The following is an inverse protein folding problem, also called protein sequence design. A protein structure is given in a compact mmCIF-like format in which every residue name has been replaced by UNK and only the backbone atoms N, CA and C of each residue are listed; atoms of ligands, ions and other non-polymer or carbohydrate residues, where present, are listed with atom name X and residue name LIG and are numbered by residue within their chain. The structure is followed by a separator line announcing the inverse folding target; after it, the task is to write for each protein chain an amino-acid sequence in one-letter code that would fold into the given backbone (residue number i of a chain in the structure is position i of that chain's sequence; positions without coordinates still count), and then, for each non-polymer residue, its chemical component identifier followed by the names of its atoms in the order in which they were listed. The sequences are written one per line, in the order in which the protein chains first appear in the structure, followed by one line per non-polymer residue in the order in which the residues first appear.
data_IF_356951214827
#
_entry.id   IF_356951214827
#
_cell.length_a   1.000
_cell.length_b   1.000
_cell.length_c   1.000
_cell.angle_alpha   90.00
_cell.angle_beta   90.00
_cell.angle_gamma   90.00
#
_symmetry.space_group_name_H-M   'P 1'
#
loop_
_entity.id
_entity.type
_entity.pdbx_description
1 polymer ?
#
# COMPACT_ATOMS: atom_id res chain seq x y z
N UNK A 1 9.71 2.65 10.95
CA UNK A 1 8.35 3.40 10.24
C UNK A 1 8.13 2.62 8.86
N UNK A 2 6.63 1.96 8.49
CA UNK A 2 6.33 1.16 7.62
C UNK A 2 7.13 2.49 6.27
N UNK A 3 7.25 0.95 5.62
CA UNK A 3 8.51 1.34 3.97
C UNK A 3 8.16 0.43 3.04
N UNK A 4 8.14 0.85 1.30
CA UNK A 4 7.22 0.11 -0.19
C UNK A 4 7.96 -1.30 0.93
N UNK A 5 8.76 -2.05 1.40
CA UNK A 5 8.60 -3.73 1.68
C UNK A 5 7.96 -4.15 2.68
N UNK A 6 7.51 -3.39 3.69
CA UNK A 6 6.48 -3.68 4.45
C UNK A 6 5.19 -3.67 3.81
N UNK A 7 4.57 -2.69 3.26
CA UNK A 7 3.53 -2.95 1.97
C UNK A 7 3.62 -4.02 0.67
N UNK A 8 4.50 -4.43 0.35
CA UNK A 8 4.97 -5.32 -0.61
C UNK A 8 4.62 -6.69 0.26
N UNK A 9 5.37 -6.84 1.68
CA UNK A 9 4.58 -8.29 2.64
C UNK A 9 3.39 -8.27 2.35
N UNK A 10 2.88 -7.30 2.93
CA UNK A 10 1.13 -7.60 2.70
C UNK A 10 0.87 -7.86 1.60
N UNK A 11 1.34 -7.47 0.37
CA UNK A 11 0.71 -7.81 -0.66
C UNK A 11 0.59 -9.49 -0.82
N UNK A 12 1.78 -9.92 -0.62
CA UNK A 12 2.28 -11.01 -0.93
C UNK A 12 1.40 -11.91 0.31
N UNK A 13 0.90 -11.73 1.33
CA UNK A 13 0.19 -11.95 1.98
C UNK A 13 -1.52 -11.73 2.03
N UNK A 14 -1.34 -11.24 0.75
CA UNK A 14 -3.05 -11.30 0.06
C UNK A 14 -3.90 -10.15 0.33
N UNK A 15 -3.25 -9.23 1.25
CA UNK A 15 -3.79 -7.47 1.21
C UNK A 15 -3.94 -7.10 -0.20
N UNK A 16 -5.06 -5.67 -0.40
CA UNK A 16 -5.05 -5.13 -1.54
C UNK A 16 -5.47 -3.83 -1.18
N UNK A 17 -4.77 -2.64 -1.86
CA UNK A 17 -5.11 -1.09 -1.30
C UNK A 17 -6.80 -1.12 -1.80
N UNK A 18 -7.62 -0.89 -1.00
CA UNK A 18 -8.88 -0.25 -1.45
C UNK A 18 -9.27 1.27 -1.57
N UNK A 19 -8.38 2.11 -0.72
CA UNK A 19 -8.00 3.50 -0.64
C UNK A 19 -7.04 4.00 -0.70
N UNK A 20 -6.55 5.31 -1.42
CA UNK A 20 -5.06 5.94 -1.09
C UNK A 20 -5.06 6.77 -1.18
N UNK A 21 -4.76 7.83 0.00
CA UNK A 21 -4.95 9.43 0.33
C UNK A 21 -3.75 10.11 -0.15
N UNK A 22 -3.18 10.83 -0.03
CA UNK A 22 -2.24 12.13 -0.02
C UNK A 22 -2.64 13.38 0.35
N UNK A 23 -1.81 14.22 1.40
CA UNK A 23 -2.28 15.08 2.19
C UNK A 23 -1.26 15.69 2.79
N UNK A 24 -0.64 16.96 2.24
CA UNK A 24 0.62 17.27 2.31
C UNK A 24 1.65 16.86 1.72
N UNK A 25 2.32 15.92 2.93
CA UNK A 25 3.79 15.06 3.14
C UNK A 25 3.18 14.15 3.45
N UNK A 26 1.92 13.10 3.80
CA UNK A 26 1.71 12.25 4.15
C UNK A 26 0.77 11.02 3.53
N UNK A 27 1.16 10.25 2.56
CA UNK A 27 0.76 9.20 1.94
C UNK A 27 0.13 8.02 2.95
N UNK A 28 -1.82 8.37 3.05
CA UNK A 28 -2.30 7.19 3.55
C UNK A 28 -2.66 6.01 3.02
N UNK A 29 -2.28 4.96 3.27
CA UNK A 29 -2.52 3.21 2.19
C UNK A 29 -3.58 2.71 3.51
N UNK A 30 -4.94 1.97 2.86
CA UNK A 30 -5.70 1.57 2.95
C UNK A 30 -5.80 0.01 2.56
N UNK A 31 -5.43 -0.73 3.36
CA UNK A 31 -5.54 -1.81 3.17
C UNK A 31 -6.15 -3.16 3.49
N UNK A 32 -6.78 -3.48 2.41
CA UNK A 32 -7.71 -4.97 3.17
C UNK A 32 -7.61 -6.30 2.41
N UNK A 33 -7.56 -7.42 3.43
CA UNK A 33 -8.00 -8.69 3.17
C UNK A 33 -8.94 -9.48 3.14
N UNK A 34 -9.38 -9.93 1.86
CA UNK A 34 -10.36 -10.29 1.87
C UNK A 34 -10.85 -11.75 2.03
N UNK A 35 -9.98 -12.48 2.08
CA UNK A 35 -9.71 -14.30 2.96
C UNK A 35 -9.97 -14.38 4.27
N UNK A 36 -8.69 -13.08 5.17
CA UNK A 36 -8.81 -13.15 6.32
C UNK A 36 -9.86 -11.97 7.25
N UNK A 37 -10.81 -11.44 6.69
CA UNK A 37 -11.11 -10.14 6.69
C UNK A 37 -10.21 -9.11 7.24
N UNK A 38 -8.95 -8.97 7.57
CA UNK A 38 -8.30 -8.14 8.05
C UNK A 38 -8.15 -6.99 7.26
N UNK A 39 -7.86 -5.79 7.99
CA UNK A 39 -7.50 -4.30 7.67
C UNK A 39 -6.05 -3.78 8.19
N UNK A 40 -5.38 -3.00 7.38
CA UNK A 40 -4.33 -2.71 7.70
C UNK A 40 -4.17 -1.09 7.20
N UNK A 41 -3.80 0.25 7.80
CA UNK A 41 -3.09 1.27 7.75
C UNK A 41 -2.03 1.60 7.74
N UNK A 42 -1.15 2.20 6.52
CA UNK A 42 -0.01 2.63 6.74
C UNK A 42 0.23 4.06 6.30
N UNK A 43 0.80 4.87 6.88
CA UNK A 43 1.30 5.81 6.43
C UNK A 43 2.89 6.02 5.87
N UNK A 44 2.61 6.74 4.96
CA UNK A 44 4.34 6.76 4.29
C UNK A 44 4.48 8.31 4.23
N UNK A 45 5.62 8.76 4.81
CA UNK A 45 6.08 10.50 4.35
C UNK A 45 7.40 10.69 4.18
N UNK A 46 7.31 9.16 2.97
CA UNK A 46 8.63 9.40 1.95
C UNK A 46 8.08 8.94 0.89
N UNK A 47 7.98 10.10 -0.20
CA UNK A 47 7.51 10.35 -1.63
C UNK A 47 7.81 9.36 -2.53
N UNK A 48 9.47 8.90 -2.23
CA UNK A 48 10.15 7.85 -2.96
C UNK A 48 9.48 5.99 -2.94
N UNK A 49 9.08 6.08 -1.61
CA UNK A 49 8.32 4.82 -0.72
C UNK A 49 6.94 4.84 -1.16
N UNK A 50 5.94 5.69 -1.58
CA UNK A 50 4.90 5.57 -1.89
C UNK A 50 5.04 5.94 -3.72
N UNK A 51 6.11 6.54 -4.33
CA UNK A 51 6.37 6.10 -5.85
C UNK A 51 6.38 4.45 -6.29
N UNK A 52 7.12 4.29 -5.42
CA UNK A 52 7.61 2.61 -5.52
C UNK A 52 6.48 1.80 -5.48
N UNK A 53 5.47 2.17 -4.16
CA UNK A 53 3.87 1.89 -3.88
C UNK A 53 2.96 1.73 -5.31
N UNK A 54 2.99 2.71 -6.12
CA UNK A 54 2.29 2.96 -7.11
C UNK A 54 2.65 2.58 -8.15
N UNK A 55 3.76 2.24 -8.65
CA UNK A 55 4.41 1.86 -9.69
C UNK A 55 4.37 0.16 -9.81
N UNK A 56 4.26 -0.13 -8.28
CA UNK A 56 3.99 -1.67 -8.06
C UNK A 56 2.56 -2.11 -7.99
N UNK A 57 1.79 -1.73 -7.36
CA UNK A 57 0.32 -2.01 -8.11
C UNK A 57 -0.01 -1.78 -9.49
N UNK A 58 0.22 -0.61 -10.39
CA UNK A 58 0.20 -0.47 -11.44
C UNK A 58 0.26 -1.84 -12.05
N UNK A 59 1.98 -2.18 -11.87
CA UNK A 59 1.57 -3.20 -12.99
C UNK A 59 1.15 -4.75 -12.67
N UNK A 60 0.63 -4.94 -11.41
CA UNK A 60 -0.38 -6.03 -11.14
C UNK A 60 -1.95 -5.41 -11.64
N UNK A 61 -2.28 -4.45 -12.51
CA UNK A 61 -3.44 -4.09 -12.96
C UNK A 61 -3.17 -4.37 -14.41
N UNK A 62 -1.67 -4.28 -14.92
CA UNK A 62 -1.93 -4.90 -16.12
C UNK A 62 -1.33 -6.15 -16.63
N UNK A 63 -1.81 -7.23 -16.19
CA UNK A 63 -2.07 -8.71 -15.74
C UNK A 63 -3.31 -9.31 -15.92
#
# INVERSE_FOLDING_TARGET
MPDFNHIKGLYEDGFRCIYCNSESNTHTIYLKNFDSEKSEVIELTNDDDFNQFQDYISTLRIQ
#
